data_IF_181460012640
#
_entry.id   IF_181460012640
#
_cell.length_a   1.000
_cell.length_b   1.000
_cell.length_c   1.000
_cell.angle_alpha   90.00
_cell.angle_beta   90.00
_cell.angle_gamma   90.00
#
_symmetry.space_group_name_H-M   'P 1'
#
loop_
_entity.id
_entity.type
_entity.pdbx_description
1 polymer ?
#
# COMPACT_ATOMS: atom_id res chain seq x y z
N UNK A 1 -22.97 -15.82 12.59
CA UNK A 1 -22.34 -14.70 11.50
C UNK A 1 -21.23 -14.34 12.32
N UNK A 2 -20.50 -14.15 11.00
CA UNK A 2 -18.90 -13.74 11.05
C UNK A 2 -19.12 -12.14 10.99
N UNK A 3 -18.60 -11.31 12.03
CA UNK A 3 -18.09 -9.75 11.95
C UNK A 3 -17.20 -9.45 11.11
N UNK A 4 -16.40 -9.79 10.55
CA UNK A 4 -15.39 -9.82 9.11
C UNK A 4 -16.30 -10.58 7.98
N UNK A 5 -17.55 -10.69 7.89
CA UNK A 5 -18.07 -11.22 6.74
C UNK A 5 -17.93 -9.90 5.18
N UNK A 6 -17.49 -10.14 4.26
CA UNK A 6 -16.73 -9.89 3.39
C UNK A 6 -16.00 -9.93 2.52
N UNK A 7 -16.52 -9.76 1.38
CA UNK A 7 -15.62 -10.56 -0.17
C UNK A 7 -14.19 -10.36 0.04
N UNK A 8 -13.68 -8.96 0.49
CA UNK A 8 -12.10 -9.22 0.64
C UNK A 8 -11.75 -9.96 1.82
N UNK A 9 -12.39 -9.91 2.59
CA UNK A 9 -11.88 -10.69 3.81
C UNK A 9 -12.05 -12.19 4.07
N UNK A 10 -12.86 -12.94 2.79
CA UNK A 10 -12.71 -14.20 2.18
C UNK A 10 -11.44 -14.48 1.57
N UNK A 11 -11.16 -13.50 1.10
CA UNK A 11 -9.75 -13.49 0.01
C UNK A 11 -8.79 -13.44 1.04
N UNK A 12 -8.36 -12.40 1.89
CA UNK A 12 -7.61 -12.65 2.97
C UNK A 12 -7.35 -13.86 3.56
N UNK A 13 -8.59 -14.33 3.71
CA UNK A 13 -8.60 -15.99 4.55
C UNK A 13 -8.19 -16.93 3.80
N UNK A 14 -8.38 -16.98 2.54
CA UNK A 14 -8.28 -17.67 1.31
C UNK A 14 -6.51 -18.00 1.03
N UNK A 15 -6.01 -16.78 1.42
CA UNK A 15 -4.82 -16.25 1.12
C UNK A 15 -3.78 -16.87 2.04
N UNK A 16 -4.11 -16.69 3.56
CA UNK A 16 -3.61 -17.11 4.53
C UNK A 16 -3.78 -18.72 4.96
N UNK A 17 -4.74 -19.27 4.36
CA UNK A 17 -5.10 -20.71 4.15
C UNK A 17 -4.67 -21.65 3.35
N UNK A 18 -3.87 -21.21 2.34
CA UNK A 18 -2.86 -21.60 1.22
C UNK A 18 -1.62 -22.13 1.92
N UNK A 19 -1.25 -20.91 2.23
CA UNK A 19 -0.16 -20.27 3.15
C UNK A 19 0.09 -21.00 3.96
N UNK A 20 -0.96 -21.32 4.90
CA UNK A 20 -1.01 -21.88 6.29
C UNK A 20 -0.75 -23.88 6.14
N UNK A 21 -1.47 -24.51 5.00
CA UNK A 21 -1.53 -25.49 4.68
C UNK A 21 -0.03 -25.80 3.84
N UNK A 22 0.91 -25.23 3.22
CA UNK A 22 2.07 -24.96 2.75
C UNK A 22 3.18 -25.18 3.49
N UNK A 23 3.16 -24.26 4.49
CA UNK A 23 3.79 -24.07 6.10
C UNK A 23 3.71 -25.28 7.45
N UNK A 24 2.41 -26.13 6.63
CA UNK A 24 2.16 -26.90 7.48
C UNK A 24 2.07 -26.93 8.74
N UNK A 25 1.04 -25.28 9.20
CA UNK A 25 0.71 -24.71 10.63
C UNK A 25 -0.11 -25.89 11.15
N UNK A 26 -0.35 -26.07 12.35
CA UNK A 26 -1.24 -26.77 13.15
C UNK A 26 -2.99 -25.99 12.83
N UNK A 27 -3.51 -26.83 12.80
CA UNK A 27 -5.05 -26.25 12.75
C UNK A 27 -5.50 -24.99 14.19
N UNK A 28 -4.83 -25.67 15.00
CA UNK A 28 -4.80 -24.79 16.92
C UNK A 28 -4.29 -24.20 16.96
N UNK A 29 -3.28 -23.73 15.95
CA UNK A 29 -2.62 -22.28 15.66
C UNK A 29 -2.84 -21.45 14.48
N UNK A 30 -3.92 -21.80 13.68
CA UNK A 30 -4.15 -20.91 12.95
C UNK A 30 -5.25 -19.64 13.18
N UNK A 31 -5.90 -19.80 13.19
CA UNK A 31 -7.18 -18.71 14.11
C UNK A 31 -6.66 -17.54 14.65
N UNK A 32 -5.87 -17.63 15.19
CA UNK A 32 -4.60 -17.04 16.37
C UNK A 32 -3.69 -16.48 15.38
N UNK A 33 -2.91 -16.80 14.51
CA UNK A 33 -2.82 -15.98 13.53
C UNK A 33 -3.49 -14.95 11.89
N UNK A 34 -4.54 -16.06 11.97
CA UNK A 34 -5.69 -15.22 10.60
C UNK A 34 -6.30 -14.10 11.38
N UNK A 35 -7.50 -14.30 12.56
CA UNK A 35 -8.10 -13.42 12.93
C UNK A 35 -7.80 -12.24 13.88
N UNK A 36 -8.28 -10.76 13.51
CA UNK A 36 -7.75 -9.81 13.98
C UNK A 36 -7.91 -9.67 15.61
N UNK A 37 -6.91 -9.19 16.56
CA UNK A 37 -6.55 -8.94 17.65
C UNK A 37 -7.68 -8.42 18.41
N UNK A 38 -8.32 -7.47 17.77
CA UNK A 38 -8.95 -6.35 18.20
C UNK A 38 -9.91 -5.67 17.02
N UNK A 39 -11.38 -5.56 16.98
CA UNK A 39 -11.55 -4.33 16.20
C UNK A 39 -12.42 -2.93 17.21
N UNK A 40 -12.54 -2.17 16.96
CA UNK A 40 -13.35 -1.07 17.02
C UNK A 40 -13.88 -0.59 15.77
N UNK A 41 -15.55 -0.04 16.60
CA UNK A 41 -16.12 0.62 15.68
C UNK A 41 -17.16 1.58 16.34
N UNK A 42 -17.03 3.00 15.81
CA UNK A 42 -17.46 4.13 16.38
C UNK A 42 -18.76 5.26 16.10
N UNK A 43 -19.23 5.81 16.85
CA UNK A 43 -20.38 6.87 16.19
C UNK A 43 -19.46 8.04 15.91
N UNK A 44 -19.51 8.76 14.88
CA UNK A 44 -18.46 9.95 14.44
C UNK A 44 -19.22 11.12 14.61
N UNK A 45 -19.95 11.82 15.15
CA UNK A 45 -21.16 12.81 14.88
C UNK A 45 -20.21 14.35 15.08
N UNK A 46 -20.73 14.88 14.09
CA UNK A 46 -19.86 16.17 13.45
C UNK A 46 -20.98 17.26 13.59
N UNK A 47 -21.59 18.72 13.45
CA UNK A 47 -22.06 19.67 13.12
C UNK A 47 -21.55 19.92 11.55
N UNK A 48 -22.28 19.92 10.57
CA UNK A 48 -22.37 20.40 9.22
C UNK A 48 -22.06 22.17 9.08
N UNK A 49 -21.75 22.32 8.27
CA UNK A 49 -21.64 23.81 7.34
C UNK A 49 -23.26 24.74 7.55
N UNK A 50 -23.82 24.27 7.67
CA UNK A 50 -25.23 24.19 7.52
C UNK A 50 -26.15 23.86 9.02
N UNK A 51 -25.37 24.15 10.25
CA UNK A 51 -25.70 23.89 11.34
C UNK A 51 -26.63 22.62 11.89
N UNK A 52 -26.85 21.55 10.54
CA UNK A 52 -27.46 19.93 10.97
C UNK A 52 -26.41 19.31 11.37
N UNK A 53 -26.80 18.15 11.81
CA UNK A 53 -26.00 17.24 12.95
C UNK A 53 -25.50 15.37 11.87
N UNK A 54 -24.49 15.46 11.56
CA UNK A 54 -24.31 14.11 10.73
C UNK A 54 -23.24 13.14 11.41
N UNK A 55 -23.75 11.70 11.52
CA UNK A 55 -23.47 10.62 12.11
C UNK A 55 -22.62 9.89 11.38
N UNK A 56 -20.86 9.79 11.03
CA UNK A 56 -20.71 9.01 10.74
C UNK A 56 -20.40 7.27 11.48
N UNK A 57 -19.69 6.51 10.46
CA UNK A 57 -19.11 5.27 11.07
C UNK A 57 -17.77 5.34 10.87
N UNK A 58 -17.00 5.41 12.17
CA UNK A 58 -15.73 5.00 12.17
C UNK A 58 -15.44 3.80 12.35
N UNK A 59 -13.91 3.11 11.37
CA UNK A 59 -13.69 1.84 11.99
C UNK A 59 -12.17 1.95 12.30
N UNK A 60 -11.57 1.18 13.70
CA UNK A 60 -10.18 0.62 13.49
C UNK A 60 -9.86 -0.66 13.89
N UNK A 61 -9.02 -1.19 12.77
CA UNK A 61 -8.78 -2.76 13.13
C UNK A 61 -7.27 -3.52 13.25
N UNK A 62 -6.78 -3.86 14.50
CA UNK A 62 -5.55 -4.47 14.78
C UNK A 62 -5.48 -5.68 14.86
N UNK A 63 -4.75 -6.11 13.83
CA UNK A 63 -4.76 -7.46 13.05
C UNK A 63 -4.07 -8.46 14.37
N UNK A 64 -2.92 -7.64 14.76
CA UNK A 64 -1.79 -7.90 15.81
C UNK A 64 -0.71 -7.44 16.10
N UNK A 65 -0.76 -7.30 17.39
CA UNK A 65 0.82 -6.65 18.27
C UNK A 65 1.91 -7.41 18.53
N UNK A 66 2.02 -8.71 18.18
CA UNK A 66 3.00 -9.79 18.53
C UNK A 66 4.21 -9.15 17.77
N UNK A 67 4.77 -8.30 17.20
CA UNK A 67 5.57 -7.79 16.49
C UNK A 67 5.94 -6.85 17.04
N UNK A 68 5.41 -5.85 17.58
CA UNK A 68 4.71 -4.53 18.21
C UNK A 68 4.17 -3.62 17.34
N UNK A 69 4.34 -2.55 17.91
CA UNK A 69 2.88 -1.96 17.34
C UNK A 69 2.30 -1.97 16.27
N UNK A 70 1.11 -2.10 15.83
CA UNK A 70 0.34 -1.88 14.78
C UNK A 70 0.67 -0.90 14.08
N UNK A 71 0.76 -0.87 12.64
CA UNK A 71 0.60 0.04 11.48
C UNK A 71 -0.18 -0.23 10.70
N UNK A 72 -1.30 1.08 10.03
CA UNK A 72 -1.54 0.96 9.16
C UNK A 72 -2.77 2.17 8.53
N UNK A 73 -2.80 2.57 7.61
CA UNK A 73 -3.22 3.59 6.85
C UNK A 73 -4.86 4.04 7.40
N UNK A 74 -5.63 4.99 7.09
CA UNK A 74 -6.93 5.75 7.59
C UNK A 74 -7.60 5.53 6.54
N UNK A 75 -8.42 5.23 5.97
CA UNK A 75 -9.02 5.46 4.59
C UNK A 75 -10.67 6.15 5.25
N UNK A 76 -10.93 6.98 3.86
CA UNK A 76 -12.31 7.86 4.18
C UNK A 76 -13.00 7.67 2.58
N UNK A 77 -13.65 6.50 2.85
CA UNK A 77 -14.66 6.38 1.47
C UNK A 77 -15.56 6.00 2.24
N UNK A 78 -17.28 6.23 1.03
CA UNK A 78 -18.28 5.86 1.19
C UNK A 78 -18.28 4.36 1.31
N UNK A 79 -17.80 3.57 0.60
CA UNK A 79 -18.20 1.80 0.85
C UNK A 79 -17.05 1.56 1.91
N UNK A 80 -16.72 1.98 2.65
CA UNK A 80 -15.49 1.32 3.56
C UNK A 80 -16.37 0.41 4.73
N UNK A 81 -16.46 -0.29 4.89
CA UNK A 81 -16.20 -1.63 5.62
C UNK A 81 -16.20 -2.28 6.81
N UNK A 82 -16.52 -2.84 7.99
CA UNK A 82 -15.50 -3.40 9.05
C UNK A 82 -15.07 -5.20 8.66
N UNK A 83 -15.39 -5.17 7.28
CA UNK A 83 -14.79 -6.34 7.02
C UNK A 83 -13.43 -6.40 5.54
N UNK A 84 -13.59 -5.14 5.28
CA UNK A 84 -12.66 -4.75 4.39
C UNK A 84 -11.78 -4.38 4.89
N UNK A 85 -12.16 -3.35 6.30
CA UNK A 85 -10.78 -2.84 6.98
C UNK A 85 -10.20 -4.47 7.67
N UNK A 86 -10.80 -4.84 7.97
CA UNK A 86 -10.05 -6.58 8.54
C UNK A 86 -8.87 -7.07 7.85
N UNK A 87 -9.34 -7.04 6.41
CA UNK A 87 -8.19 -7.93 5.15
C UNK A 87 -7.64 -6.88 5.02
N UNK A 88 -7.62 -5.65 5.01
CA UNK A 88 -5.90 -4.44 5.30
C UNK A 88 -5.63 -4.67 5.74
N UNK A 89 -6.31 -5.16 7.27
CA UNK A 89 -5.02 -4.87 8.47
C UNK A 89 -4.68 -5.99 8.23
N UNK A 90 -5.14 -7.53 7.73
CA UNK A 90 -4.10 -8.83 7.99
C UNK A 90 -3.12 -8.51 6.92
N UNK A 91 -3.13 -7.71 5.58
CA UNK A 91 -2.27 -8.06 5.01
C UNK A 91 -0.74 -7.11 5.11
N UNK A 92 -1.39 -6.28 6.01
CA UNK A 92 -0.62 -4.92 6.49
C UNK A 92 0.81 -5.47 7.73
N UNK A 93 0.19 -6.66 7.99
CA UNK A 93 0.86 -7.63 9.16
C UNK A 93 2.06 -8.11 8.11
N UNK A 94 1.58 -9.12 6.44
CA UNK A 94 2.36 -9.40 6.35
C UNK A 94 3.43 -8.43 5.86
N UNK A 95 2.78 -7.47 5.37
CA UNK A 95 3.54 -6.54 4.45
C UNK A 95 4.73 -6.02 5.34
N UNK A 96 4.32 -5.78 6.65
CA UNK A 96 5.67 -5.24 7.72
C UNK A 96 6.28 -6.62 8.21
N UNK A 97 5.62 -7.47 8.40
CA UNK A 97 6.60 -8.67 8.54
C UNK A 97 7.65 -9.08 7.52
N UNK A 98 7.39 -9.04 6.29
CA UNK A 98 7.97 -9.18 5.06
C UNK A 98 8.99 -8.05 5.22
N UNK A 99 9.32 -7.25 5.35
CA UNK A 99 10.04 -5.82 4.73
C UNK A 99 11.25 -5.59 6.22
N UNK A 100 10.79 -6.77 7.31
CA UNK A 100 11.69 -6.67 8.65
C UNK A 100 11.29 -5.74 9.87
N UNK A 101 10.03 -4.81 9.29
CA UNK A 101 9.45 -3.70 10.10
C UNK A 101 9.08 -4.42 11.90
N UNK A 102 9.60 -3.84 12.85
CA UNK A 102 8.59 -4.29 14.20
C UNK A 102 7.44 -3.51 14.44
N UNK A 103 6.42 -3.90 13.18
CA UNK A 103 5.23 -4.06 12.88
C UNK A 103 4.01 -4.81 13.36
N UNK A 104 3.42 -5.20 14.01
CA UNK A 104 1.55 -5.51 13.23
C UNK A 104 1.17 -4.44 12.24
N UNK A 105 -0.09 -5.57 11.73
CA UNK A 105 -0.99 -5.11 11.07
C UNK A 105 -2.07 -4.51 11.52
N UNK A 106 -2.26 -2.75 10.77
CA UNK A 106 -3.97 -2.40 11.55
C UNK A 106 -4.49 -1.56 10.30
N UNK A 107 -5.56 -1.05 10.17
CA UNK A 107 -6.34 -0.39 9.17
C UNK A 107 -7.47 0.26 9.88
N UNK A 108 -7.65 1.27 9.38
CA UNK A 108 -8.93 2.14 10.03
C UNK A 108 -9.65 2.93 8.20
N UNK A 109 -10.78 3.28 8.89
CA UNK A 109 -11.52 3.90 7.63
C UNK A 109 -12.50 5.01 8.74
N UNK A 110 -13.47 5.75 7.38
CA UNK A 110 -14.20 6.33 8.32
C UNK A 110 -15.37 6.44 6.84
N UNK A 111 -16.65 5.71 6.94
CA UNK A 111 -17.23 5.55 5.86
C UNK A 111 -18.52 7.03 5.24
N UNK A 112 -17.77 7.65 4.98
CA UNK A 112 -17.63 9.11 3.87
C UNK A 112 -17.27 9.43 2.93
N UNK A 113 -18.11 10.07 2.01
CA UNK A 113 -17.34 10.45 0.86
C UNK A 113 -16.61 12.60 0.77
N UNK A 114 -15.68 12.20 1.18
CA UNK A 114 -14.63 13.46 1.83
C UNK A 114 -14.82 14.57 0.47
N UNK A 115 -15.52 14.19 -0.59
CA UNK A 115 -15.37 15.21 -1.72
C UNK A 115 -17.01 16.57 -1.47
N UNK A 116 -17.89 15.82 -0.42
CA UNK A 116 -18.81 15.94 -0.31
C UNK A 116 -18.81 16.84 1.14
N UNK A 117 -17.51 16.94 2.34
CA UNK A 117 -17.56 17.58 3.12
C UNK A 117 -16.18 18.86 2.95
N UNK A 118 -16.88 19.86 3.18
CA UNK A 118 -15.79 21.24 3.64
C UNK A 118 -14.25 21.01 4.56
N UNK A 119 -13.69 21.52 3.87
CA UNK A 119 -12.07 21.17 4.66
C UNK A 119 -12.49 21.48 6.45
N UNK A 120 -13.57 22.69 6.79
CA UNK A 120 -13.99 22.77 7.99
C UNK A 120 -14.28 21.31 8.46
N UNK A 121 -15.08 20.66 7.50
CA UNK A 121 -16.27 19.72 8.42
C UNK A 121 -15.13 18.27 7.98
N UNK A 122 -14.60 18.27 7.42
CA UNK A 122 -13.19 17.44 7.32
C UNK A 122 -12.56 17.67 8.55
N UNK A 123 -11.95 18.40 8.70
CA UNK A 123 -11.03 18.86 9.89
C UNK A 123 -12.31 18.42 11.36
N UNK A 124 -13.22 18.79 11.20
CA UNK A 124 -14.13 18.26 12.67
C UNK A 124 -14.23 16.84 12.55
N UNK A 125 -14.43 15.66 11.33
CA UNK A 125 -14.47 14.83 11.87
C UNK A 125 -13.42 14.02 11.65
N UNK A 126 -12.44 14.34 11.40
CA UNK A 126 -10.51 13.99 11.79
C UNK A 126 -10.93 13.99 12.87
N UNK A 127 -10.24 15.04 13.86
CA UNK A 127 -10.70 15.60 15.23
C UNK A 127 -11.66 14.03 16.52
N UNK A 128 -12.85 14.51 15.81
CA UNK A 128 -14.18 13.50 16.17
C UNK A 128 -13.07 12.14 16.42
N UNK A 129 -13.12 11.35 15.15
CA UNK A 129 -12.62 10.10 14.89
C UNK A 129 -11.54 10.46 16.00
N UNK A 130 -10.49 11.13 15.71
CA UNK A 130 -9.24 10.70 16.84
C UNK A 130 -9.62 10.59 18.44
N UNK A 131 -10.44 11.24 18.51
CA UNK A 131 -11.04 11.43 20.15
C UNK A 131 -11.45 9.67 20.46
N UNK A 132 -12.10 9.56 19.58
CA UNK A 132 -13.12 8.32 20.04
C UNK A 132 -12.18 6.89 19.63
N UNK A 133 -10.87 7.31 19.34
CA UNK A 133 -9.20 6.28 18.80
C UNK A 133 -8.70 6.31 20.30
N UNK A 134 -8.41 7.62 20.92
CA UNK A 134 -7.49 7.51 21.94
C UNK A 134 -7.37 6.01 22.98
N UNK A 135 -8.40 5.35 23.04
CA UNK A 135 -8.25 4.69 24.39
C UNK A 135 -7.62 3.12 23.38
N UNK A 136 -7.38 3.33 22.29
CA UNK A 136 -7.05 2.22 21.51
C UNK A 136 -5.50 2.14 20.47
N UNK A 137 -5.39 4.06 20.58
CA UNK A 137 -4.09 4.18 19.86
C UNK A 137 -3.18 4.47 20.72
N UNK A 138 -1.97 4.90 20.26
CA UNK A 138 -0.75 5.30 21.01
C UNK A 138 0.84 4.94 20.22
N UNK A 139 1.67 6.00 20.15
CA UNK A 139 2.97 5.47 19.31
C UNK A 139 3.79 4.02 19.67
N UNK A 140 3.21 3.62 20.30
CA UNK A 140 3.89 2.04 20.70
C UNK A 140 2.82 1.27 20.59
N UNK A 141 1.14 1.14 20.22
CA UNK A 141 0.30 0.66 20.42
C UNK A 141 -0.32 0.65 19.29
N UNK A 142 -0.34 1.62 18.37
CA UNK A 142 -1.11 1.68 16.89
C UNK A 142 -0.69 3.20 16.29
N UNK A 143 -0.19 3.26 15.44
CA UNK A 143 0.44 4.24 14.36
C UNK A 143 -0.24 4.21 12.87
N UNK A 144 -1.32 5.73 12.82
CA UNK A 144 -2.15 5.38 11.67
C UNK A 144 -0.91 6.05 10.17
N UNK A 145 -1.83 5.90 9.32
CA UNK A 145 -1.20 6.42 7.94
C UNK A 145 -2.15 7.07 7.17
N UNK A 146 -1.81 8.20 5.95
CA UNK A 146 -2.83 7.93 4.84
C UNK A 146 -3.00 7.00 4.48
N UNK A 147 -4.57 6.78 3.50
CA UNK A 147 -4.86 5.83 2.33
C UNK A 147 -5.65 6.72 1.85
N UNK A 148 -6.66 5.97 0.85
CA UNK A 148 -7.43 6.48 -0.23
C UNK A 148 -8.24 7.59 0.90
N UNK A 149 -8.55 8.61 0.27
CA UNK A 149 -9.32 9.85 1.05
C UNK A 149 -8.56 10.82 2.14
N UNK A 150 -7.27 10.53 2.68
CA UNK A 150 -6.92 11.15 3.38
C UNK A 150 -5.37 11.20 3.21
N UNK A 151 -4.53 12.27 3.31
CA UNK A 151 -3.51 12.81 3.38
C UNK A 151 -2.88 13.83 4.32
N UNK A 152 -1.61 14.40 4.22
CA UNK A 152 -0.84 14.85 4.98
C UNK A 152 -1.44 16.19 6.55
N UNK A 153 -2.72 17.06 5.34
CA UNK A 153 -3.49 17.31 6.35
C UNK A 153 -4.11 16.47 7.34
N UNK A 154 -4.78 15.55 6.97
CA UNK A 154 -5.79 14.60 7.68
C UNK A 154 -4.42 14.04 8.96
N UNK A 155 -3.30 13.72 8.74
CA UNK A 155 -2.65 13.58 9.51
C UNK A 155 -2.24 14.39 10.70
N UNK A 156 -1.89 15.74 10.28
CA UNK A 156 -1.80 16.60 11.14
C UNK A 156 -2.77 16.74 12.14
N UNK A 157 -3.70 16.80 11.57
CA UNK A 157 -5.32 16.88 12.83
C UNK A 157 -5.30 15.82 13.42
N UNK A 158 -4.87 14.66 13.42
CA UNK A 158 -5.01 13.30 14.17
C UNK A 158 -3.70 13.67 15.37
N UNK A 159 -2.08 14.00 14.42
CA UNK A 159 -1.27 14.48 15.78
C UNK A 159 -1.57 15.30 16.91
N UNK A 160 -2.01 16.63 15.66
CA UNK A 160 -2.80 17.55 17.10
C UNK A 160 -3.70 17.40 18.10
N UNK A 161 -4.66 16.78 17.54
CA UNK A 161 -6.02 16.16 18.33
C UNK A 161 -5.50 14.85 19.10
N UNK A 162 -4.99 13.94 19.42
CA UNK A 162 -3.56 13.54 20.16
C UNK A 162 -2.92 14.44 21.00
N UNK A 163 -2.27 15.04 20.12
CA UNK A 163 -1.06 15.83 21.25
C UNK A 163 -1.83 16.69 22.21
N UNK A 164 -3.07 17.38 22.05
CA UNK A 164 -3.78 18.37 22.93
C UNK A 164 -4.30 17.64 23.55
N UNK A 165 -5.15 16.25 23.83
CA UNK A 165 -5.66 15.31 24.24
C UNK A 165 -4.31 14.88 25.43
N UNK A 166 -3.31 14.32 25.33
CA UNK A 166 -2.15 13.61 26.32
C UNK A 166 -1.31 15.02 26.87
N UNK A 167 -1.80 16.33 26.43
CA UNK A 167 -0.79 17.82 27.10
C UNK A 167 0.54 17.74 26.66
N UNK A 168 0.97 17.43 25.37
CA UNK A 168 2.58 17.12 25.25
C UNK A 168 2.21 16.66 24.00
N UNK A 169 3.51 17.31 22.91
CA UNK A 169 3.57 17.15 21.27
C UNK A 169 4.14 15.18 21.11
N UNK A 170 3.19 14.47 20.46
CA UNK A 170 3.44 13.19 20.11
C UNK A 170 3.43 13.13 18.77
N UNK A 171 4.30 13.84 18.30
CA UNK A 171 4.61 13.45 17.04
C UNK A 171 4.48 11.94 16.24
N UNK A 172 4.91 11.22 17.07
CA UNK A 172 5.18 9.48 16.60
C UNK A 172 3.67 9.05 16.41
N UNK A 173 2.57 9.46 16.29
CA UNK A 173 0.90 8.91 17.13
C UNK A 173 0.67 8.77 15.50
N UNK A 174 1.01 9.55 14.67
CA UNK A 174 0.76 9.02 13.31
C UNK A 174 2.03 9.08 11.88
N UNK A 175 2.62 9.16 11.11
CA UNK A 175 3.29 9.08 9.68
C UNK A 175 2.49 9.33 8.61
N UNK A 176 3.45 10.03 7.88
CA UNK A 176 2.78 10.84 6.78
C UNK A 176 2.43 12.47 7.02
N UNK A 177 2.93 12.79 7.94
CA UNK A 177 2.87 13.98 8.44
C UNK A 177 3.53 15.37 7.29
N UNK A 178 3.06 16.39 7.40
CA UNK A 178 3.75 17.06 7.01
C UNK A 178 5.13 17.49 7.16
N UNK A 179 6.48 17.85 6.95
CA UNK A 179 7.46 18.11 7.09
C UNK A 179 7.60 18.44 7.96
N UNK A 180 6.99 19.94 8.02
CA UNK A 180 6.98 21.19 8.77
C UNK A 180 6.36 20.48 10.55
N UNK A 181 5.82 19.41 10.41
CA UNK A 181 5.33 18.68 11.77
C UNK A 181 6.03 17.02 12.24
N UNK A 182 7.02 17.04 11.38
CA UNK A 182 7.77 15.72 11.93
C UNK A 182 7.72 14.84 10.99
N UNK A 183 7.21 15.12 9.70
CA UNK A 183 6.85 14.31 8.33
C UNK A 183 8.53 14.09 7.70
N UNK A 184 8.84 12.96 7.47
CA UNK A 184 10.12 12.56 6.95
C UNK A 184 10.28 12.73 5.18
N UNK A 185 11.36 13.35 5.04
CA UNK A 185 11.93 13.43 3.82
C UNK A 185 11.58 12.40 2.89
N UNK A 186 11.40 12.35 1.36
CA UNK A 186 11.08 11.18 0.47
C UNK A 186 9.73 10.70 1.00
N UNK A 187 9.26 10.50 1.67
CA UNK A 187 7.73 10.04 2.21
C UNK A 187 6.99 9.75 1.35
N UNK A 188 6.64 10.82 0.06
CA UNK A 188 5.80 10.77 -0.76
C UNK A 188 6.41 10.01 -1.74
N UNK A 189 7.51 10.33 -2.39
CA UNK A 189 8.41 9.32 -3.36
C UNK A 189 8.75 8.06 -2.84
N UNK A 190 8.71 7.42 -1.87
CA UNK A 190 9.17 6.36 -1.09
C UNK A 190 8.50 5.01 -2.04
N UNK A 191 7.14 5.03 -2.53
CA UNK A 191 6.71 3.65 -2.50
C UNK A 191 7.01 3.89 -4.68
N UNK A 192 7.36 4.86 -5.04
CA UNK A 192 7.48 4.53 -6.60
C UNK A 192 8.86 4.93 -6.61
N UNK A 193 9.54 5.09 -6.04
CA UNK A 193 11.40 4.62 -5.79
C UNK A 193 11.61 3.16 -5.64
N UNK A 194 10.47 2.73 -4.69
CA UNK A 194 10.85 1.03 -4.25
C UNK A 194 10.29 0.52 -5.49
N UNK A 195 9.28 0.94 -6.19
CA UNK A 195 8.84 0.41 -7.21
C UNK A 195 9.69 0.04 -8.58
N UNK A 196 9.98 1.63 -8.99
CA UNK A 196 11.31 1.75 -9.94
C UNK A 196 12.57 0.83 -9.56
N UNK A 197 13.17 0.79 -7.97
CA UNK A 197 13.99 0.04 -7.47
C UNK A 197 13.92 -1.52 -8.14
N UNK A 198 12.97 -2.28 -7.27
CA UNK A 198 12.55 -3.46 -7.42
C UNK A 198 12.40 -3.98 -8.79
N UNK A 199 12.11 -3.37 -9.69
CA UNK A 199 11.37 -3.47 -11.21
C UNK A 199 13.45 -3.69 -11.61
N UNK A 200 14.04 -2.72 -11.32
CA UNK A 200 15.48 -3.21 -12.00
C UNK A 200 15.86 -4.19 -11.43
N UNK A 201 15.56 -4.76 -9.74
CA UNK A 201 16.13 -5.92 -9.58
C UNK A 201 15.76 -7.05 -10.15
N UNK A 202 14.70 -6.93 -10.40
CA UNK A 202 13.64 -8.01 -11.69
C UNK A 202 14.40 -8.00 -13.17
N UNK A 203 14.68 -6.88 -13.40
CA UNK A 203 15.07 -6.99 -14.96
C UNK A 203 16.73 -7.92 -14.54
N UNK A 204 17.73 -7.96 -13.86
CA UNK A 204 18.29 -7.89 -13.36
C UNK A 204 18.66 -9.49 -13.12
N UNK A 205 17.25 -9.92 -12.26
CA UNK A 205 17.04 -11.43 -12.26
C UNK A 205 16.60 -12.41 -13.25
N UNK A 206 16.02 -11.78 -14.33
CA UNK A 206 15.78 -12.40 -14.95
C UNK A 206 16.40 -11.89 -16.52
N UNK A 207 17.66 -11.64 -16.35
CA UNK A 207 18.46 -11.23 -17.55
C UNK A 207 18.55 -10.19 -18.75
N UNK A 208 17.49 -9.32 -18.21
CA UNK A 208 16.92 -8.01 -18.91
C UNK A 208 17.53 -6.81 -19.25
N UNK A 209 18.09 -6.02 -20.00
CA UNK A 209 18.46 -5.01 -19.90
C UNK A 209 17.59 -3.62 -19.50
N UNK A 210 17.24 -3.29 -18.40
CA UNK A 210 16.18 -1.92 -17.62
C UNK A 210 16.46 -0.76 -18.75
N UNK A 211 17.75 -0.54 -19.61
CA UNK A 211 17.93 0.82 -20.20
C UNK A 211 17.36 0.15 -21.79
N UNK A 212 16.15 0.89 -22.33
CA UNK A 212 15.94 0.95 -23.36
C UNK A 212 14.46 -0.33 -23.31
N UNK A 213 13.77 -0.52 -22.32
CA UNK A 213 12.84 -1.57 -21.74
C UNK A 213 11.48 -0.74 -21.97
N UNK A 214 10.40 -1.27 -22.30
CA UNK A 214 9.59 -0.40 -22.72
C UNK A 214 8.82 -0.81 -21.28
N UNK A 215 7.72 0.64 -20.90
CA UNK A 215 7.05 0.29 -19.67
C UNK A 215 5.91 0.90 -19.89
N UNK A 216 4.70 0.19 -19.02
CA UNK A 216 3.50 1.05 -19.31
C UNK A 216 2.88 0.81 -18.15
N UNK A 217 2.34 2.13 -17.42
CA UNK A 217 1.63 2.51 -16.14
C UNK A 217 0.40 2.63 -15.89
N UNK A 218 -0.31 1.77 -15.64
CA UNK A 218 -1.80 2.03 -15.11
C UNK A 218 -1.69 2.95 -13.87
N UNK A 219 -2.23 3.95 -13.75
CA UNK A 219 -1.71 5.27 -12.91
C UNK A 219 -1.24 5.86 -12.48
N UNK A 220 -1.15 7.32 -13.14
CA UNK A 220 -0.38 8.47 -12.95
C UNK A 220 -0.65 9.21 -12.22
N UNK A 221 -0.74 8.50 -10.60
CA UNK A 221 -0.78 9.18 -9.27
C UNK A 221 0.39 9.48 -8.85
N UNK A 222 0.70 9.44 -7.18
CA UNK A 222 1.47 9.65 -6.68
C UNK A 222 2.80 8.93 -7.15
N UNK A 223 2.09 7.26 -6.74
CA UNK A 223 3.52 6.13 -7.12
C UNK A 223 3.41 5.78 -8.36
N UNK A 224 3.01 5.72 -9.30
CA UNK A 224 3.16 5.95 -10.85
C UNK A 224 4.16 6.80 -11.46
N UNK A 225 3.75 8.37 -11.87
CA UNK A 225 4.16 8.88 -11.84
C UNK A 225 6.17 8.92 -11.01
N UNK A 226 5.80 9.09 -9.95
CA UNK A 226 7.61 8.57 -9.27
C UNK A 226 8.14 7.57 -9.92
N UNK A 227 6.99 6.62 -10.46
CA UNK A 227 7.83 5.24 -10.83
C UNK A 227 8.27 5.42 -12.07
N UNK A 228 7.72 6.07 -13.00
CA UNK A 228 7.84 6.62 -14.28
C UNK A 228 9.44 7.21 -14.71
N UNK A 229 9.29 8.36 -13.82
CA UNK A 229 10.42 9.18 -13.89
C UNK A 229 11.58 8.66 -13.51
N UNK A 230 11.28 7.46 -12.28
CA UNK A 230 12.63 6.87 -11.87
C UNK A 230 13.51 5.91 -12.95
N UNK A 231 11.95 5.22 -13.78
CA UNK A 231 12.42 4.09 -14.41
C UNK A 231 12.93 4.79 -15.84
N UNK A 232 12.47 5.91 -15.97
CA UNK A 232 12.62 7.15 -17.25
C UNK A 232 14.49 7.07 -17.26
N UNK A 233 14.96 7.48 -15.92
CA UNK A 233 16.28 8.26 -15.46
C UNK A 233 17.20 7.22 -15.75
N UNK A 234 16.55 6.02 -15.27
CA UNK A 234 17.78 4.83 -15.70
C UNK A 234 17.53 3.82 -17.56
N UNK A 235 16.77 4.62 -18.24
CA UNK A 235 16.93 4.35 -19.46
C UNK A 235 15.68 4.09 -20.37
N UNK A 236 14.39 3.38 -19.10
CA UNK A 236 13.25 2.74 -19.46
C UNK A 236 12.90 3.81 -20.16
N UNK A 237 11.81 3.23 -21.67
CA UNK A 237 10.55 3.78 -22.09
C UNK A 237 9.30 4.10 -22.26
N UNK A 238 8.98 5.26 -20.92
CA UNK A 238 7.56 4.91 -21.11
C UNK A 238 6.46 5.11 -22.12
N UNK A 239 6.13 3.59 -22.38
CA UNK A 239 5.04 3.97 -23.77
C UNK A 239 4.06 4.14 -23.60
N UNK A 240 3.55 4.20 -22.15
CA UNK A 240 1.62 4.57 -21.92
C UNK A 240 1.62 4.93 -20.32
N UNK A 241 1.17 5.82 -20.44
CA UNK A 241 0.06 5.89 -18.44
C UNK A 241 -1.05 6.00 -18.66
N UNK A 242 -2.22 6.08 -17.55
CA UNK A 242 -3.48 6.36 -17.91
C UNK A 242 -3.92 6.97 -16.35
N UNK A 243 -4.82 7.46 -16.11
CA UNK A 243 -5.62 7.98 -15.04
C UNK A 243 -7.13 7.51 -15.05
N UNK A 244 -7.88 7.96 -13.60
CA UNK A 244 -9.44 7.68 -14.03
C UNK A 244 -10.19 7.86 -15.43
N UNK A 245 -9.63 9.26 -16.22
CA UNK A 245 -10.51 9.26 -17.40
C UNK A 245 -10.12 9.06 -18.45
N UNK A 246 -8.79 8.36 -18.21
CA UNK A 246 -8.54 7.41 -19.89
C UNK A 246 -6.89 7.40 -19.97
N UNK A 247 -6.24 7.29 -21.18
CA UNK A 247 -4.52 7.23 -20.72
C UNK A 247 -4.19 7.72 -21.98
N UNK A 248 -2.90 7.59 -22.37
CA UNK A 248 -2.15 7.57 -23.39
C UNK A 248 -0.86 7.47 -23.78
N UNK A 249 -0.40 7.36 -25.17
CA UNK A 249 0.61 6.14 -25.11
C UNK A 249 1.59 6.97 -26.43
N UNK A 250 2.49 6.85 -26.36
CA UNK A 250 3.47 7.36 -27.63
C UNK A 250 4.34 6.15 -27.67
N UNK A 251 4.79 5.15 -28.89
CA UNK A 251 5.42 4.29 -29.39
C UNK A 251 7.23 4.67 -29.25
N UNK A 252 7.38 6.20 -29.14
CA UNK A 252 9.16 6.46 -29.54
C UNK A 252 9.15 6.67 -27.53
N UNK A 253 8.42 6.59 -26.63
CA UNK A 253 8.04 6.96 -25.59
C UNK A 253 7.70 8.24 -25.09
N UNK A 254 6.76 8.75 -24.02
CA UNK A 254 6.10 10.08 -23.52
C UNK A 254 7.33 10.83 -23.31
N UNK A 255 7.08 12.29 -23.21
CA UNK A 255 7.85 13.36 -22.79
C UNK A 255 7.17 13.34 -21.54
N UNK A 256 7.78 13.10 -20.40
CA UNK A 256 7.43 13.08 -19.31
C UNK A 256 7.49 14.53 -18.51
N UNK A 257 8.35 15.11 -18.82
CA UNK A 257 8.36 16.64 -18.19
C UNK A 257 7.48 17.59 -18.92
N UNK A 258 7.10 17.13 -19.71
CA UNK A 258 5.77 17.71 -20.52
C UNK A 258 4.50 17.52 -20.62
N UNK A 259 4.26 16.19 -19.91
CA UNK A 259 2.93 15.15 -19.36
C UNK A 259 2.93 15.86 -17.95
N UNK A 260 4.17 15.96 -17.29
CA UNK A 260 3.70 16.21 -15.64
C UNK A 260 3.54 17.95 -15.78
N UNK A 261 3.57 18.80 -16.74
CA UNK A 261 3.20 20.01 -16.80
C UNK A 261 1.32 20.01 -17.20
N UNK A 262 1.34 19.28 -18.25
CA UNK A 262 -0.02 19.02 -18.74
C UNK A 262 -0.91 18.51 -17.45
N UNK A 263 -0.33 17.20 -16.89
CA UNK A 263 -1.37 17.04 -15.81
C UNK A 263 -1.29 18.04 -14.14
N UNK A 264 -0.59 18.96 -14.28
CA UNK A 264 -0.25 19.77 -13.55
C UNK A 264 -1.51 20.82 -13.77
N UNK A 265 -1.77 21.12 -15.51
CA UNK A 265 -2.40 21.80 -15.47
C UNK A 265 -4.05 21.62 -15.52
N UNK A 266 -4.34 20.41 -16.20
CA UNK A 266 -5.42 19.78 -16.55
C UNK A 266 -5.45 18.98 -15.59
N UNK A 267 -5.38 18.59 -14.78
CA UNK A 267 -5.49 17.16 -13.83
C UNK A 267 -5.87 15.98 -13.95
N UNK A 268 -5.06 15.58 -15.51
CA UNK A 268 -5.56 14.37 -16.19
C UNK A 268 -4.46 14.49 -17.12
N UNK A 269 -3.81 12.87 -17.49
CA UNK A 269 -2.92 12.36 -18.80
C UNK A 269 -3.86 12.93 -19.77
N UNK A 270 -5.47 12.79 -19.39
CA UNK A 270 -6.12 12.75 -20.94
C UNK A 270 -6.20 14.14 -22.15
N UNK A 271 -5.95 14.21 -23.18
CA UNK A 271 -5.82 14.98 -24.20
C UNK A 271 -3.86 16.15 -24.15
N UNK A 272 -3.33 14.95 -23.38
CA UNK A 272 -1.98 15.17 -23.81
C UNK A 272 -1.47 15.04 -25.42
N UNK A 273 -0.73 16.12 -26.10
CA UNK A 273 -0.29 16.79 -27.50
C UNK A 273 0.86 15.52 -27.14
N UNK A 274 1.53 14.95 -26.63
CA UNK A 274 1.95 14.15 -26.96
C UNK A 274 2.54 12.53 -27.22
N UNK A 275 1.34 12.70 -27.03
CA UNK A 275 1.09 11.07 -27.26
C UNK A 275 -0.62 10.92 -27.75
N UNK A 276 -1.21 9.81 -28.39
CA UNK A 276 -2.51 9.21 -28.78
C UNK A 276 -3.07 9.00 -27.54
N UNK A 277 -4.33 9.17 -27.47
CA UNK A 277 -5.30 8.81 -26.67
C UNK A 277 -5.61 7.11 -26.61
N UNK A 278 -5.55 6.21 -25.63
CA UNK A 278 -5.36 5.22 -25.27
C UNK A 278 -6.88 4.66 -23.89
N UNK A 279 -7.30 3.55 -24.42
CA UNK A 279 -8.66 2.85 -23.47
C UNK A 279 -7.79 2.27 -22.14
N UNK A 280 -8.49 2.42 -21.17
CA UNK A 280 -7.93 1.64 -19.91
C UNK A 280 -7.82 0.28 -20.01
N UNK A 281 -8.74 -0.56 -20.38
CA UNK A 281 -8.63 -1.52 -20.66
C UNK A 281 -7.47 -1.82 -21.91
N UNK A 282 -7.36 -1.09 -22.69
CA UNK A 282 -6.57 -1.26 -23.69
C UNK A 282 -4.98 -1.30 -23.53
N UNK A 283 -5.11 -0.05 -22.38
CA UNK A 283 -3.61 0.10 -21.68
C UNK A 283 -2.92 -1.52 -21.43
N UNK A 284 -3.79 -1.96 -20.23
CA UNK A 284 -3.16 -3.19 -19.32
C UNK A 284 -2.90 -4.26 -20.23
N UNK A 285 -3.49 -4.32 -21.62
CA UNK A 285 -2.64 -5.44 -22.89
C UNK A 285 -1.75 -4.81 -23.25
N UNK A 286 -1.06 -3.55 -23.54
CA UNK A 286 -0.86 -3.20 -24.47
C UNK A 286 1.00 -3.95 -24.17
N UNK A 287 1.65 -4.31 -25.56
CA UNK A 287 2.37 -4.88 -25.48
C UNK A 287 4.06 -4.23 -25.03
N UNK A 288 4.60 -4.82 -24.00
CA UNK A 288 5.38 -3.44 -22.90
C UNK A 288 6.59 -4.97 -22.38
N UNK A 289 7.55 -4.69 -22.22
CA UNK A 289 8.47 -5.48 -20.83
C UNK A 289 7.90 -5.36 -19.74
N UNK A 290 7.39 -4.60 -19.51
CA UNK A 290 7.24 -3.84 -17.95
C UNK A 290 5.80 -3.19 -18.04
N UNK A 291 4.95 -4.02 -16.87
CA UNK A 291 3.42 -3.45 -16.79
C UNK A 291 4.07 -3.07 -15.15
N UNK A 292 2.78 -1.67 -15.25
CA UNK A 292 3.26 -1.51 -13.62
C UNK A 292 1.60 -1.34 -13.62
N UNK A 293 0.41 -1.79 -12.78
CA UNK A 293 -0.68 -1.36 -11.93
C UNK A 293 -0.63 -0.64 -10.54
N UNK A 294 -0.64 0.38 -11.17
CA UNK A 294 -0.48 1.46 -9.81
C UNK A 294 -2.08 2.74 -9.64
N UNK A 295 -2.88 1.81 -10.01
CA UNK A 295 -4.41 2.53 -9.67
C UNK A 295 -5.10 1.96 -8.94
N UNK A 296 -6.44 0.83 -9.02
CA UNK A 296 -7.48 0.30 -8.09
C UNK A 296 -6.84 -0.79 -8.28
N UNK A 297 -7.48 -1.63 -7.34
CA UNK A 297 -7.96 -3.04 -7.50
C UNK A 297 -8.07 -3.45 -8.11
N UNK A 298 -7.97 -5.17 -8.49
CA UNK A 298 -8.74 -5.85 -8.88
C UNK A 298 -8.66 -5.56 -10.52
N UNK A 299 -7.75 -4.93 -11.34
CA UNK A 299 -7.26 -4.44 -12.31
C UNK A 299 -7.21 -5.56 -13.33
N UNK A 300 -6.56 -6.45 -13.15
CA UNK A 300 -5.81 -7.65 -13.66
C UNK A 300 -6.94 -8.73 -13.46
N UNK A 301 -7.65 -8.97 -14.34
CA UNK A 301 -8.79 -10.12 -13.70
C UNK A 301 -8.48 -11.49 -14.68
N UNK A 302 -9.31 -12.70 -14.20
CA UNK A 302 -9.33 -13.68 -15.56
C UNK A 302 -10.14 -13.26 -17.23
N UNK A 303 -10.55 -12.34 -16.81
CA UNK A 303 -11.03 -12.02 -18.24
C UNK A 303 -9.48 -11.00 -18.86
N UNK A 304 -8.63 -10.45 -18.58
CA UNK A 304 -7.74 -9.98 -19.34
C UNK A 304 -5.66 -10.53 -19.38
N UNK A 305 -6.08 -11.15 -17.80
CA UNK A 305 -4.94 -11.79 -17.85
C UNK A 305 -3.94 -12.64 -18.54
N UNK A 306 -4.90 -13.58 -19.24
CA UNK A 306 -4.47 -14.80 -20.86
C UNK A 306 -3.94 -13.59 -21.55
N UNK A 307 -4.00 -11.74 -21.69
CA UNK A 307 -3.75 -11.05 -22.73
C UNK A 307 -2.86 -10.40 -22.50
N UNK A 308 -2.61 -10.05 -21.33
CA UNK A 308 -1.30 -9.46 -20.57
C UNK A 308 0.47 -9.84 -21.66
N UNK A 309 0.99 -8.62 -21.95
CA UNK A 309 2.33 -9.20 -23.25
C UNK A 309 3.25 -8.62 -22.48
N UNK A 310 3.66 -8.77 -21.12
CA UNK A 310 4.99 -8.44 -20.05
C UNK A 310 5.63 -9.42 -19.95
N UNK A 311 7.36 -9.25 -19.71
CA UNK A 311 8.02 -10.14 -19.58
C UNK A 311 8.09 -9.54 -17.57
N UNK A 312 7.45 -8.27 -17.18
CA UNK A 312 7.53 -7.97 -15.83
C UNK A 312 6.38 -7.43 -15.65
N UNK A 313 5.78 -7.94 -14.13
CA UNK A 313 4.39 -7.03 -13.33
C UNK A 313 4.59 -6.79 -12.60
N UNK A 314 4.75 -5.52 -11.93
CA UNK A 314 5.19 -5.00 -11.04
C UNK A 314 3.96 -4.49 -10.31
N UNK A 315 3.19 -4.72 -9.30
CA UNK A 315 2.37 -4.59 -8.49
C UNK A 315 2.46 -3.41 -7.31
N UNK A 316 2.43 -2.14 -8.21
CA UNK A 316 2.33 -0.92 -7.44
C UNK A 316 1.11 -0.55 -6.31
N UNK A 317 -0.19 -0.94 -6.84
CA UNK A 317 -1.70 -0.83 -6.25
C UNK A 317 -1.32 -1.92 -5.27
N UNK A 318 -2.32 -1.94 -4.36
CA UNK A 318 -2.71 -3.02 -3.82
C UNK A 318 -3.88 -3.75 -3.96
N UNK A 319 -3.75 -5.25 -4.14
CA UNK A 319 -4.47 -6.06 -4.56
C UNK A 319 -4.36 -6.08 -6.01
N UNK A 320 -3.99 -5.56 -7.05
CA UNK A 320 -4.62 -5.22 -8.63
C UNK A 320 -4.77 -6.23 -9.53
N UNK A 321 -4.11 -7.53 -8.96
CA UNK A 321 -4.80 -9.14 -9.69
C UNK A 321 -5.33 -10.00 -8.50
N UNK A 322 -6.45 -10.08 -9.78
CA UNK A 322 -7.37 -11.33 -8.96
C UNK A 322 -6.70 -12.62 -8.38
N UNK A 323 -7.23 -13.91 -7.47
CA UNK A 323 -6.74 -14.63 -7.45
C UNK A 323 -6.72 -15.82 -8.97
N UNK A 324 -7.66 -15.35 -9.38
CA UNK A 324 -8.11 -16.72 -10.85
C UNK A 324 -7.33 -15.95 -11.78
N UNK A 325 -6.95 -14.33 -11.86
CA UNK A 325 -5.87 -14.21 -12.91
C UNK A 325 -4.51 -14.63 -12.48
N UNK A 326 -4.00 -14.65 -11.41
CA UNK A 326 -2.93 -15.00 -10.48
C UNK A 326 -2.40 -16.31 -11.04
N UNK A 327 -3.36 -17.27 -11.32
CA UNK A 327 -3.59 -18.80 -11.24
C UNK A 327 -3.17 -18.70 -12.87
N UNK A 328 -3.79 -18.18 -13.84
CA UNK A 328 -3.22 -18.10 -15.44
C UNK A 328 -2.10 -17.23 -15.63
N UNK A 329 -1.54 -16.52 -14.85
CA UNK A 329 0.14 -15.88 -14.97
C UNK A 329 0.83 -16.96 -14.70
N UNK A 330 0.53 -17.68 -13.34
CA UNK A 330 1.53 -18.52 -13.28
C UNK A 330 1.52 -20.01 -14.28
N UNK A 331 0.20 -20.28 -14.19
CA UNK A 331 0.02 -21.27 -15.75
C UNK A 331 0.90 -20.78 -16.82
N UNK A 332 0.82 -19.63 -17.07
CA UNK A 332 1.81 -19.11 -18.52
C UNK A 332 3.11 -19.36 -18.34
N UNK A 333 3.70 -18.63 -17.10
CA UNK A 333 4.75 -18.96 -16.38
C UNK A 333 6.04 -17.91 -16.96
N UNK A 334 5.65 -17.08 -18.24
CA UNK A 334 6.41 -16.33 -19.01
C UNK A 334 6.80 -14.90 -18.39
N UNK A 335 5.46 -14.76 -17.03
CA UNK A 335 5.74 -13.32 -16.45
C UNK A 335 6.40 -13.44 -14.96
N UNK A 336 7.10 -12.45 -15.03
CA UNK A 336 7.78 -12.23 -13.47
C UNK A 336 6.74 -11.63 -12.82
N UNK A 337 6.20 -11.49 -11.84
CA UNK A 337 5.68 -11.04 -10.97
C UNK A 337 6.13 -10.66 -9.57
N UNK A 338 6.10 -9.10 -8.88
CA UNK A 338 7.03 -8.63 -8.18
C UNK A 338 5.52 -8.58 -7.09
N UNK A 339 4.66 -9.41 -6.31
CA UNK A 339 3.61 -9.17 -6.08
C UNK A 339 3.57 -7.66 -5.15
N UNK A 340 2.60 -7.30 -4.57
CA UNK A 340 2.09 -6.20 -4.32
C UNK A 340 2.90 -5.94 -2.63
N UNK A 341 2.55 -6.76 -1.79
CA UNK A 341 3.42 -6.90 -0.25
C UNK A 341 4.40 -6.70 -0.29
N UNK A 342 5.10 -6.68 -1.65
CA UNK A 342 6.96 -6.47 -1.74
C UNK A 342 6.77 -5.22 -2.47
N UNK A 343 6.55 -5.12 -3.89
CA UNK A 343 6.85 -3.92 -4.72
C UNK A 343 6.40 -3.19 -4.30
N UNK A 344 4.56 -2.49 -3.33
CA UNK A 344 4.29 -1.30 -3.19
C UNK A 344 4.99 -1.04 -1.46
N UNK A 345 5.84 -1.66 -0.90
CA UNK A 345 6.20 -1.61 0.64
C UNK A 345 7.34 -0.32 0.70
N UNK A 346 7.83 0.32 -0.04
CA UNK A 346 8.23 1.32 0.03
C UNK A 346 7.72 2.60 0.90
N UNK A 347 6.38 2.86 0.80
CA UNK A 347 5.71 3.60 1.39
C UNK A 347 5.59 3.26 3.28
N UNK A 348 5.31 1.80 3.58
CA UNK A 348 5.16 1.31 4.82
C UNK A 348 6.92 1.74 5.58
N UNK A 349 7.92 0.86 4.76
CA UNK A 349 9.09 1.46 5.10
C UNK A 349 9.62 2.72 5.66
N UNK A 350 9.36 3.76 4.76
CA UNK A 350 9.36 5.21 5.18
C UNK A 350 8.92 5.89 6.06
N UNK A 351 7.65 5.36 6.19
CA UNK A 351 6.91 5.62 7.52
C UNK A 351 7.09 5.15 8.98
N UNK A 352 7.85 3.86 8.71
CA UNK A 352 8.80 3.58 9.71
C UNK A 352 9.74 4.12 10.13
N UNK A 353 10.38 4.72 8.95
CA UNK A 353 11.87 5.58 9.24
C UNK A 353 11.57 7.00 10.23
N UNK A 354 10.09 7.96 9.65
CA UNK A 354 9.16 8.53 10.31
C UNK A 354 9.38 8.15 11.52
N UNK A 355 8.31 7.30 12.00
CA UNK A 355 8.33 6.78 13.36
C UNK A 355 9.58 6.96 13.98
N UNK A 356 10.50 6.20 13.89
CA UNK A 356 11.74 5.99 14.48
C UNK A 356 12.40 7.63 14.88
N UNK A 357 12.17 8.55 13.76
CA UNK A 357 12.89 9.56 13.78
C UNK A 357 12.11 10.84 14.70
N UNK A 358 10.48 10.65 14.24
CA UNK A 358 9.69 10.90 15.83
C UNK A 358 10.24 10.80 17.41
N UNK A 359 10.30 9.10 17.53
CA UNK A 359 10.49 9.15 18.80
C UNK A 359 12.06 9.28 19.33
N UNK A 360 12.92 9.52 17.89
CA UNK A 360 14.04 10.41 18.63
C UNK A 360 14.43 11.52 18.43
N UNK A 361 13.21 12.61 17.94
CA UNK A 361 13.63 13.98 17.82
C UNK A 361 14.58 14.07 16.92
N UNK A 362 15.37 13.19 16.11
CA UNK A 362 16.35 13.08 14.91
C UNK A 362 15.93 12.92 13.89
N UNK A 363 16.13 14.18 12.76
CA UNK A 363 15.80 13.36 11.14
C UNK A 363 16.76 13.42 10.21
N UNK A 364 17.03 12.50 9.50
CA UNK A 364 17.47 12.27 8.37
C UNK A 364 17.33 12.79 7.13
N UNK A 365 18.50 12.89 6.31
CA UNK A 365 18.38 13.24 5.04
C UNK A 365 17.82 12.69 3.97
N UNK A 366 17.36 12.98 2.87
CA UNK A 366 16.66 12.22 1.91
C UNK A 366 17.96 11.48 1.90
N UNK A 367 18.93 11.69 1.31
CA UNK A 367 19.94 10.08 0.79
C UNK A 367 19.91 9.36 1.51
N UNK A 368 19.58 9.68 2.44
CA UNK A 368 20.19 8.74 4.02
C UNK A 368 18.90 7.65 4.07
N UNK A 369 17.52 8.77 4.34
CA UNK A 369 16.20 8.01 3.77
C UNK A 369 16.46 6.88 2.45
N UNK A 370 16.67 7.28 1.03
CA UNK A 370 16.73 6.46 -0.10
C UNK A 370 17.37 5.52 0.04
N UNK A 371 18.81 5.52 0.61
CA UNK A 371 19.81 4.44 1.04
C UNK A 371 19.00 3.28 1.86
N UNK A 372 18.45 3.53 3.24
CA UNK A 372 17.84 2.90 4.13
C UNK A 372 16.67 1.98 3.45
N UNK A 373 15.76 2.63 3.11
CA UNK A 373 14.87 1.94 1.88
C UNK A 373 15.28 1.43 0.70
N UNK A 374 15.90 0.73 0.05
CA UNK A 374 16.75 0.39 -0.51
C UNK A 374 17.21 -0.95 -0.10
N UNK A 375 18.04 -1.16 0.61
CA UNK A 375 18.73 -1.72 1.45
C UNK A 375 17.38 -2.80 2.00
N UNK A 376 16.51 -2.21 2.57
CA UNK A 376 15.32 -2.64 3.36
C UNK A 376 14.50 -3.28 2.07
N UNK A 377 14.53 -3.22 1.34
CA UNK A 377 13.24 -3.58 0.33
C UNK A 377 14.19 -4.73 -0.29
N UNK A 378 15.74 -4.38 -0.84
CA UNK A 378 16.64 -5.81 -1.24
C UNK A 378 16.47 -6.72 -0.54
N UNK A 379 16.68 -6.57 0.62
CA UNK A 379 16.96 -7.84 1.80
C UNK A 379 15.25 -8.63 1.84
N UNK A 380 13.93 -8.19 1.64
CA UNK A 380 12.48 -8.48 1.26
C UNK A 380 12.99 -9.19 0.06
N UNK A 381 13.28 -8.57 -0.75
CA UNK A 381 13.12 -9.01 -2.38
C UNK A 381 14.20 -10.50 -2.54
N UNK A 382 15.39 -10.52 -1.93
CA UNK A 382 16.52 -11.60 -2.13
C UNK A 382 15.76 -12.59 -1.39
N UNK A 383 14.93 -12.23 -0.19
CA UNK A 383 14.39 -13.74 0.79
C UNK A 383 13.43 -13.83 0.03
N UNK A 384 12.39 -13.42 -0.38
CA UNK A 384 11.35 -13.57 -1.25
C UNK A 384 11.82 -14.45 -2.35
N UNK A 385 12.74 -14.12 -3.07
CA UNK A 385 13.17 -14.62 -4.59
C UNK A 385 13.84 -16.01 -3.90
N UNK A 386 14.78 -16.14 -2.93
CA UNK A 386 15.37 -17.29 -2.45
C UNK A 386 14.50 -18.29 -2.07
N UNK A 387 13.84 -18.36 -1.02
CA UNK A 387 12.54 -19.36 -1.22
C UNK A 387 11.51 -19.43 -2.70
N UNK A 388 11.06 -18.63 -3.14
CA UNK A 388 10.85 -18.96 -4.22
C UNK A 388 10.96 -20.13 -5.49
N UNK A 389 12.32 -19.25 -5.37
CA UNK A 389 13.23 -20.74 -6.19
C UNK A 389 13.61 -21.79 -5.31
N UNK A 390 13.65 -21.95 -4.09
CA UNK A 390 13.91 -23.16 -3.37
C UNK A 390 12.96 -24.15 -3.83
N UNK A 391 11.87 -23.62 -3.16
CA UNK A 391 10.34 -24.32 -2.86
C UNK A 391 9.70 -24.02 -4.59
N UNK A 392 9.72 -23.76 -5.40
CA UNK A 392 9.14 -23.74 -6.67
C UNK A 392 7.82 -23.12 -6.88
N UNK A 393 8.01 -22.02 -6.02
CA UNK A 393 6.61 -21.45 -5.29
C UNK A 393 6.31 -20.16 -6.06
N UNK A 394 5.03 -19.52 -6.65
CA UNK A 394 5.44 -18.11 -6.89
C UNK A 394 5.63 -16.94 -6.05
N UNK A 395 6.44 -15.82 -6.28
CA UNK A 395 6.85 -14.80 -5.73
C UNK A 395 5.67 -14.39 -4.68
N UNK A 396 4.73 -13.96 -5.45
CA UNK A 396 3.61 -13.93 -3.93
C UNK A 396 3.52 -14.87 -2.81
N UNK A 397 3.15 -16.19 -3.26
CA UNK A 397 3.22 -17.14 -1.99
C UNK A 397 4.66 -17.10 -1.54
N UNK A 398 5.72 -17.53 -2.11
CA UNK A 398 7.05 -17.17 -0.81
C UNK A 398 7.25 -15.63 -0.01
N UNK A 399 6.23 -14.68 -0.56
CA UNK A 399 6.33 -13.33 0.21
C UNK A 399 5.60 -13.55 1.25
N UNK A 400 4.50 -14.13 1.50
CA UNK A 400 3.44 -14.19 2.30
C UNK A 400 4.09 -15.12 3.20
N UNK A 401 4.70 -16.37 2.48
CA UNK A 401 4.71 -17.26 3.46
C UNK A 401 6.07 -17.21 4.23
N UNK A 402 7.06 -15.85 3.91
CA UNK A 402 7.85 -15.44 5.29
C UNK A 402 7.24 -14.71 6.00
N UNK A 403 5.65 -13.98 5.61
CA UNK A 403 5.51 -12.86 6.31
C UNK A 403 4.74 -13.20 7.72
N UNK A 404 3.98 -14.87 6.88
CA UNK A 404 3.06 -15.34 7.94
C UNK A 404 4.01 -15.97 8.90
N UNK A 405 5.40 -16.84 8.48
CA UNK A 405 5.89 -17.79 8.93
C UNK A 405 6.98 -16.89 10.53
N UNK A 406 7.50 -15.40 9.72
CA UNK A 406 8.02 -14.98 11.11
C UNK A 406 6.92 -14.22 12.13
N UNK A 407 5.65 -13.35 11.78
CA UNK A 407 4.74 -13.80 12.95
C UNK A 407 4.28 -14.89 13.51
N UNK A 408 3.84 -15.99 13.05
CA UNK A 408 3.92 -17.52 13.71
C UNK A 408 5.19 -17.31 14.57
N UNK A 409 6.17 -17.47 14.34
CA UNK A 409 7.48 -17.46 14.97
C UNK A 409 7.21 -16.88 16.35
N UNK A 410 6.91 -15.06 15.92
CA UNK A 410 6.93 -14.65 17.26
C UNK A 410 5.71 -15.05 17.97
N UNK A 411 4.23 -15.22 17.87
CA UNK A 411 3.65 -15.48 18.31
C UNK A 411 3.71 -16.73 19.22
N UNK A 412 4.54 -17.85 18.95
CA UNK A 412 5.50 -19.42 19.63
C UNK A 412 6.39 -19.00 20.35
N UNK A 413 7.16 -17.73 20.42
CA UNK A 413 8.17 -17.54 21.12
C UNK A 413 7.63 -16.76 22.14
N UNK A 414 6.45 -15.72 22.14
CA UNK A 414 5.87 -15.01 23.15
C UNK A 414 4.74 -15.52 23.92
N UNK A 415 4.87 -17.17 23.40
CA UNK A 415 3.56 -17.78 24.34
C UNK A 415 2.33 -16.69 24.15
N UNK A 416 0.84 -17.84 24.87
CA UNK A 416 -0.39 -17.48 24.80
C UNK A 416 -0.35 -17.67 26.42
N UNK A 417 -0.68 -16.13 26.39
CA UNK A 417 -1.06 -15.28 27.71
C UNK A 417 -1.91 -14.20 27.42
N UNK A 418 -3.04 -13.96 28.50
CA UNK A 418 -3.13 -14.15 29.87
C UNK A 418 -3.33 -15.66 30.02
#
# INVERSE_FOLDING_TARGET
>A
MNVYDHPTFHMACQQFDLVADRLNIPEHERDRIKLPKRALVVAVPIHRDDGSTEVFTGYRVQHHLTLGPTKGGLRYHPDVTLGEVAALAMWMSWKCALTGLPYGGAKGGITCDPRQLSPAELERLTRRYCQEMIPFIGPQVDVMAPDVGTNEQVMAWMMDTYSVHVGASVPGIVTGKPVGLGGSLGRREATGRGVAYLINRATDTIGMPLAGASVVIQGYGNVGSVAALTLARHGAKILAVSDAFGGVTNAGGLDLTALDAHVARTRTVTGFAGGDALGNDALLTLPCDILVPAALERQITAANAGKIQCRILAEAANGPTTPEADEILAQRGDVFVIPDILCNAGGVVVSYFEWVQDLQSFFWGETEITDKLFRTLEGAYTQTLALSRKEKISLRLAALCLGVQRVREAKRIRGLFP
#
